data_IF_673550083745
#
_entry.id   IF_673550083745
#
_cell.length_a   1.000
_cell.length_b   1.000
_cell.length_c   1.000
_cell.angle_alpha   90.00
_cell.angle_beta   90.00
_cell.angle_gamma   90.00
#
_symmetry.space_group_name_H-M   'P 1'
#
loop_
_entity.id
_entity.type
_entity.pdbx_description
1 polymer ?
#
# COMPACT_ATOMS: atom_id res chain seq x y z
N UNK A 1 13.69 -17.26 4.87
CA UNK A 1 12.51 -16.88 5.19
C UNK A 1 12.81 -15.88 3.88
N UNK A 2 11.05 -15.53 3.57
CA UNK A 2 10.83 -14.34 2.72
C UNK A 2 10.24 -13.11 3.24
N UNK A 3 11.52 -12.22 3.13
CA UNK A 3 11.19 -10.85 3.85
C UNK A 3 10.25 -9.95 3.67
N UNK A 4 9.55 -10.11 2.14
CA UNK A 4 8.85 -9.38 1.67
C UNK A 4 7.71 -9.71 2.43
N UNK A 5 7.09 -11.31 2.94
CA UNK A 5 5.97 -11.56 3.33
C UNK A 5 5.95 -11.20 5.05
N UNK A 6 7.35 -11.08 5.75
CA UNK A 6 7.86 -10.60 6.76
C UNK A 6 6.64 -9.31 6.75
N UNK A 7 7.64 -8.41 5.99
CA UNK A 7 6.97 -6.64 5.84
C UNK A 7 5.88 -6.92 5.53
N UNK A 8 5.19 -7.60 4.77
CA UNK A 8 3.38 -7.33 4.65
C UNK A 8 2.73 -7.78 6.01
N UNK A 9 2.79 -9.02 6.51
CA UNK A 9 2.26 -9.00 7.83
C UNK A 9 1.96 -8.24 8.76
N UNK A 10 3.76 -7.39 8.84
CA UNK A 10 3.93 -6.22 9.93
C UNK A 10 2.84 -5.24 9.30
N UNK A 11 2.83 -4.72 8.29
CA UNK A 11 2.02 -3.44 7.71
C UNK A 11 0.61 -3.95 8.04
N UNK A 12 0.34 -5.44 7.86
CA UNK A 12 -0.89 -5.95 8.14
C UNK A 12 -2.06 -5.23 9.95
N UNK A 13 -0.61 -5.82 10.34
CA UNK A 13 -0.99 -5.71 12.04
C UNK A 13 -0.69 -4.19 12.20
N UNK A 14 0.28 -3.23 11.57
CA UNK A 14 -0.11 -2.38 11.83
C UNK A 14 -1.21 -1.12 11.59
N UNK A 15 -1.63 -1.25 10.27
CA UNK A 15 -3.25 -0.80 9.91
C UNK A 15 -4.20 -1.32 10.91
N UNK A 16 -4.65 -2.50 11.02
CA UNK A 16 -5.52 -3.14 11.99
C UNK A 16 -5.60 -2.25 13.55
N UNK A 17 -3.72 -2.70 13.87
CA UNK A 17 -3.91 -1.51 15.56
C UNK A 17 -4.33 0.20 15.64
N UNK A 18 -4.40 0.16 13.90
CA UNK A 18 -4.45 1.95 13.89
C UNK A 18 -6.43 2.20 13.68
N UNK A 19 -6.98 0.72 13.36
CA UNK A 19 -8.43 0.73 13.23
C UNK A 19 -8.77 0.65 11.72
N UNK A 20 -7.48 -0.02 10.78
CA UNK A 20 -8.17 -0.53 9.83
C UNK A 20 -9.03 -1.47 9.12
N UNK A 21 -10.09 -1.64 8.75
CA UNK A 21 -10.51 -3.12 7.98
C UNK A 21 -9.50 -3.19 6.79
N UNK A 22 -8.92 -4.48 6.96
CA UNK A 22 -8.72 -4.86 6.12
C UNK A 22 -8.96 -5.71 4.64
N UNK A 23 -9.77 -5.45 3.71
CA UNK A 23 -10.62 -6.01 3.07
C UNK A 23 -9.68 -7.01 1.58
N UNK A 24 -8.41 -6.28 1.68
CA UNK A 24 -8.08 -7.62 0.60
C UNK A 24 -6.45 -7.55 0.50
N UNK A 25 -5.56 -8.81 0.32
CA UNK A 25 -4.48 -8.54 0.74
C UNK A 25 -3.76 -9.40 -0.95
N UNK A 26 -2.72 -9.10 -1.59
CA UNK A 26 -2.07 -9.42 -2.41
C UNK A 26 -3.21 -9.38 -4.00
N UNK A 27 -4.03 -8.02 -3.82
CA UNK A 27 -4.81 -8.06 -4.78
C UNK A 27 -4.52 -7.98 -6.00
N UNK A 28 -4.86 -8.77 -7.19
CA UNK A 28 -4.46 -8.98 -8.75
C UNK A 28 -5.30 -8.77 -9.38
N UNK A 29 -4.70 -8.07 -10.51
CA UNK A 29 -5.97 -7.80 -11.85
C UNK A 29 -4.49 -7.51 -12.69
N UNK A 30 -4.78 -8.19 -13.85
CA UNK A 30 -4.10 -8.29 -15.13
C UNK A 30 -2.45 -8.07 -14.64
N UNK A 31 -1.65 -6.94 -15.15
CA UNK A 31 -0.69 -6.85 -14.93
C UNK A 31 -0.24 -6.49 -13.24
N UNK A 32 -1.28 -5.93 -12.64
CA UNK A 32 -0.79 -5.20 -11.44
C UNK A 32 -1.62 -6.00 -10.45
N UNK A 33 -0.93 -5.08 -9.24
CA UNK A 33 -1.08 -6.06 -8.04
C UNK A 33 -0.61 -4.62 -6.68
N UNK A 34 -2.35 -4.80 -5.60
CA UNK A 34 -1.98 -4.48 -4.87
C UNK A 34 -1.82 -4.64 -3.40
N UNK A 35 -0.55 -4.67 -2.61
CA UNK A 35 -0.29 -5.22 -1.89
C UNK A 35 -1.70 -5.49 0.12
N UNK A 36 -2.10 -4.17 0.00
CA UNK A 36 -3.27 -4.18 0.96
C UNK A 36 -4.08 -3.21 0.65
N UNK A 37 -5.83 -3.76 0.29
CA UNK A 37 -6.33 -2.70 0.56
C UNK A 37 -7.58 -2.77 1.46
N UNK A 38 -7.53 -1.70 2.18
CA UNK A 38 -7.90 -1.16 3.71
C UNK A 38 -9.11 -0.08 3.26
N UNK A 39 -9.74 -0.14 4.26
CA UNK A 39 -11.10 1.11 4.47
C UNK A 39 -10.66 1.54 6.13
N UNK A 40 -10.80 2.51 6.45
CA UNK A 40 -10.60 3.79 7.27
C UNK A 40 -11.38 5.04 7.28
N UNK A 41 -12.43 5.21 8.04
CA UNK A 41 -13.09 6.42 8.20
C UNK A 41 -13.77 7.04 7.02
N UNK A 42 -14.28 5.77 6.28
CA UNK A 42 -14.93 6.24 4.90
C UNK A 42 -14.09 6.27 3.80
N UNK A 43 -12.81 6.07 3.95
CA UNK A 43 -11.47 6.25 2.53
C UNK A 43 -11.22 4.83 2.49
N UNK A 44 -11.20 4.31 1.36
CA UNK A 44 -10.51 3.12 0.65
C UNK A 44 -9.20 3.62 0.55
N UNK A 45 -8.25 2.94 0.78
CA UNK A 45 -6.70 3.03 0.80
C UNK A 45 -6.02 1.71 0.09
N UNK A 46 -5.30 2.29 -0.65
CA UNK A 46 -4.76 1.41 -1.51
C UNK A 46 -2.88 1.60 -1.01
N UNK A 47 -2.55 0.30 -0.23
CA UNK A 47 -1.18 0.62 0.19
C UNK A 47 -0.13 -0.30 -0.55
N UNK A 48 1.17 0.38 -0.68
CA UNK A 48 2.09 -0.53 -1.32
C UNK A 48 3.03 -0.81 -0.12
N UNK A 49 3.36 -2.22 0.31
CA UNK A 49 4.21 -2.43 0.94
C UNK A 49 5.95 -2.53 0.28
N UNK A 50 6.86 -1.69 1.05
CA UNK A 50 8.29 -2.02 0.53
C UNK A 50 8.76 -2.28 1.64
N UNK A 51 9.54 -3.59 1.49
CA UNK A 51 10.63 -4.43 2.76
C UNK A 51 12.01 -3.85 2.77
N UNK A 52 12.66 -3.37 3.44
CA UNK A 52 13.81 -3.21 3.45
C UNK A 52 14.67 -3.69 4.59
N UNK A 53 15.94 -3.23 4.72
CA UNK A 53 16.79 -3.89 5.81
C UNK A 53 17.11 -3.03 6.77
N UNK A 54 16.89 -2.77 8.00
CA UNK A 54 17.00 -1.83 9.18
C UNK A 54 18.16 -0.67 8.69
N UNK A 55 19.38 -1.28 8.25
CA UNK A 55 20.23 -0.22 7.96
C UNK A 55 20.04 0.83 6.98
N UNK A 56 18.75 0.50 6.32
CA UNK A 56 18.40 1.41 5.34
C UNK A 56 17.38 1.99 5.70
N UNK A 57 17.35 2.77 7.43
CA UNK A 57 16.85 3.30 7.59
C UNK A 57 16.88 5.01 7.71
N UNK A 58 16.24 6.14 7.26
CA UNK A 58 16.84 7.19 7.08
C UNK A 58 16.80 7.72 6.27
N UNK A 59 17.29 6.70 4.92
CA UNK A 59 17.45 6.96 3.50
C UNK A 59 15.91 7.25 3.07
N UNK A 60 16.26 8.51 1.44
CA UNK A 60 15.18 8.95 1.08
C UNK A 60 14.56 7.53 0.27
N UNK A 61 13.30 7.55 0.31
CA UNK A 61 12.51 6.78 -0.12
C UNK A 61 12.56 6.34 -2.17
N UNK A 62 12.65 5.48 -2.30
CA UNK A 62 12.89 5.37 -4.30
C UNK A 62 11.30 5.75 -4.29
N UNK A 63 10.87 6.32 -5.69
CA UNK A 63 9.61 6.65 -5.84
C UNK A 63 8.87 5.60 -6.66
N UNK A 64 7.58 5.64 -6.31
CA UNK A 64 6.90 4.64 -7.15
C UNK A 64 7.10 4.96 -8.89
N UNK A 65 7.41 4.26 -9.94
CA UNK A 65 7.56 4.95 -10.98
C UNK A 65 6.09 5.10 -11.90
N UNK A 66 5.84 5.72 -12.93
CA UNK A 66 4.72 6.09 -13.71
C UNK A 66 4.11 4.79 -14.07
N UNK A 67 4.76 3.74 -14.08
CA UNK A 67 4.41 2.39 -15.05
C UNK A 67 3.54 1.87 -13.99
N UNK A 68 4.87 1.03 -13.09
CA UNK A 68 3.95 0.73 -11.68
C UNK A 68 2.88 1.64 -11.41
N UNK A 69 2.58 2.65 -10.94
CA UNK A 69 1.44 3.35 -10.50
C UNK A 69 0.16 3.23 -11.47
N UNK A 70 0.56 3.55 -12.72
CA UNK A 70 -0.71 2.83 -13.73
C UNK A 70 -0.91 1.47 -13.46
N UNK A 71 -0.25 0.96 -12.70
CA UNK A 71 -0.78 -0.74 -13.19
C UNK A 71 -1.45 -0.58 -11.81
N UNK A 72 -0.89 0.06 -10.76
CA UNK A 72 -2.01 0.21 -9.41
C UNK A 72 -3.60 0.96 -9.73
N UNK A 73 -3.39 1.64 -10.27
CA UNK A 73 -4.65 2.58 -10.29
C UNK A 73 -5.52 1.65 -11.13
N UNK A 74 -4.97 1.05 -12.03
CA UNK A 74 -5.67 -0.32 -13.27
C UNK A 74 -6.38 -0.65 -11.99
N UNK A 75 -5.44 -1.75 -11.07
CA UNK A 75 -5.93 -2.75 -10.53
C UNK A 75 -6.75 -2.26 -9.67
N UNK A 76 -6.69 -0.52 -8.78
CA UNK A 76 -7.54 -0.18 -7.53
C UNK A 76 -8.84 -0.01 -8.45
N UNK A 77 -8.92 0.78 -9.99
CA UNK A 77 -10.29 0.68 -10.12
C UNK A 77 -11.42 -0.47 -10.85
N UNK A 78 -10.19 -1.25 -10.92
CA UNK A 78 -11.32 -2.62 -11.04
C UNK A 78 -11.40 -3.40 -9.64
N UNK A 79 -10.95 -2.83 -8.71
CA UNK A 79 -11.31 -3.34 -7.52
C UNK A 79 -12.53 -2.91 -6.84
N UNK A 80 -12.49 -1.18 -7.07
CA UNK A 80 -13.61 -0.46 -7.09
C UNK A 80 -14.79 -0.30 -7.98
N UNK A 81 -14.50 -1.49 -9.40
CA UNK A 81 -15.98 -1.76 -10.10
C UNK A 81 -16.67 -2.68 -9.29
N UNK A 82 -16.21 -3.98 -8.28
CA UNK A 82 -16.52 -5.09 -8.12
C UNK A 82 -17.20 -5.18 -6.72
N UNK A 83 -16.64 -4.12 -5.59
CA UNK A 83 -17.14 -4.10 -4.59
C UNK A 83 -18.30 -2.85 -4.31
N UNK A 84 -18.71 -3.42 -3.09
CA UNK A 84 -20.17 -2.69 -2.62
C UNK A 84 -19.97 -2.13 -1.40
N UNK A 85 -19.01 -1.46 -0.94
CA UNK A 85 -18.52 -0.85 0.36
C UNK A 85 -18.82 0.60 0.05
N UNK A 86 -19.66 1.24 0.29
CA UNK A 86 -19.64 2.82 0.44
C UNK A 86 -18.17 3.86 0.63
N UNK A 87 -17.99 4.87 0.01
CA UNK A 87 -16.42 5.49 0.58
C UNK A 87 -16.61 6.88 0.01
N UNK A 88 -16.48 7.59 0.33
CA UNK A 88 -16.07 9.19 0.44
C UNK A 88 -15.23 9.03 -0.83
N UNK A 89 -13.81 9.12 -0.26
CA UNK A 89 -12.95 8.79 -1.34
C UNK A 89 -11.50 8.02 -1.44
N UNK A 90 -10.49 8.03 -2.26
CA UNK A 90 -9.62 6.74 -2.24
C UNK A 90 -8.18 7.36 -1.98
N UNK A 91 -7.35 6.54 -1.36
CA UNK A 91 -5.98 7.33 -1.03
C UNK A 91 -4.75 6.16 -1.76
N UNK A 92 -3.86 6.10 -2.35
CA UNK A 92 -2.79 5.70 -2.44
C UNK A 92 -1.57 5.91 -1.44
N UNK A 93 -1.21 4.47 -0.09
CA UNK A 93 -0.37 5.29 0.75
C UNK A 93 0.95 4.02 0.36
N UNK A 94 2.07 4.20 0.92
CA UNK A 94 3.25 3.66 0.81
C UNK A 94 3.62 3.55 2.18
N UNK A 95 4.14 2.26 2.60
CA UNK A 95 4.56 1.90 4.13
C UNK A 95 5.96 0.81 3.38
N UNK A 96 6.61 1.69 4.52
CA UNK A 96 8.16 1.17 4.65
C UNK A 96 8.29 0.08 5.49
N UNK A 97 8.52 -1.35 5.80
CA UNK A 97 8.85 -1.64 6.58
C UNK A 97 10.90 -2.22 7.08
N UNK A 98 10.56 -1.55 7.72
CA UNK A 98 12.43 -2.12 7.66
C UNK A 98 12.88 -3.41 9.01
N UNK A 99 13.22 -4.26 8.58
CA UNK A 99 13.60 -5.42 9.38
C UNK A 99 15.03 -5.31 9.46
N UNK A 100 15.21 -5.96 11.36
CA UNK A 100 16.48 -5.99 11.95
C UNK A 100 16.61 -6.37 13.24
N UNK A 101 17.44 -5.76 13.69
CA UNK A 101 17.00 -6.25 15.65
C UNK A 101 15.73 -5.48 15.99
N UNK A 102 15.63 -4.30 15.31
CA UNK A 102 14.05 -3.67 15.77
C UNK A 102 13.29 -3.22 14.79
N UNK A 103 12.56 -3.61 13.94
CA UNK A 103 11.28 -3.47 13.08
C UNK A 103 10.79 -2.13 13.15
N UNK A 104 11.08 -0.89 12.24
CA UNK A 104 10.47 0.14 12.09
C UNK A 104 9.44 0.44 11.15
N UNK A 105 8.67 1.33 11.05
CA UNK A 105 7.57 1.42 10.00
C UNK A 105 7.69 3.04 9.55
N UNK A 106 8.25 3.25 8.30
CA UNK A 106 7.66 4.43 7.99
C UNK A 106 6.12 4.28 7.02
N UNK A 107 5.73 4.98 7.68
CA UNK A 107 3.96 5.13 6.83
C UNK A 107 3.86 6.14 5.85
N UNK A 108 3.64 6.35 4.78
CA UNK A 108 3.48 7.69 3.95
C UNK A 108 2.07 7.78 3.13
N UNK A 109 1.37 8.32 4.16
CA UNK A 109 -0.32 8.24 2.92
C UNK A 109 0.10 9.51 1.81
N UNK A 110 -1.30 9.23 0.88
CA UNK A 110 -1.27 10.07 -0.09
C UNK A 110 0.19 10.11 -0.85
N UNK A 111 0.95 8.74 -0.76
CA UNK A 111 2.27 8.85 -1.11
C UNK A 111 2.10 9.56 -3.02
N UNK A 112 1.29 9.04 -3.58
CA UNK A 112 0.97 9.38 -4.92
C UNK A 112 -0.61 9.24 -5.11
N UNK A 113 -1.04 9.93 -6.63
CA UNK A 113 -2.26 10.35 -6.93
C UNK A 113 -2.46 9.97 -8.32
N UNK A 114 -3.83 10.05 -9.29
CA UNK A 114 -3.89 9.84 -10.28
C UNK A 114 -3.48 10.63 -11.39
N UNK A 115 -4.10 12.21 -10.68
CA UNK A 115 -3.49 13.00 -11.37
C UNK A 115 -2.05 12.99 -12.14
N UNK A 116 -1.15 12.40 -11.26
CA UNK A 116 0.06 12.25 -11.71
C UNK A 116 0.43 11.80 -13.58
N UNK A 117 -0.60 11.19 -13.68
CA UNK A 117 -0.58 10.26 -15.08
C UNK A 117 -1.34 11.06 -16.09
N UNK A 118 -1.75 12.18 -15.97
CA UNK A 118 -2.66 12.66 -16.75
C UNK A 118 -1.47 13.83 -17.05
N UNK A 119 -1.08 13.23 -18.40
CA UNK A 119 0.23 14.55 -18.67
C UNK A 119 -0.25 14.47 -20.73
#
# INVERSE_FOLDING_TARGET
MNLGRVGEELAVRFLKERGHDILEQNFRFAHGEIDIISFYKGVLIFTEVKTRRSDRYGRPMEAVDSFKRRQIYTTAEYFLSTQSIRYHSTRFDVIEVFIGEQSMIHYIKNAFNGNDLEA
#
